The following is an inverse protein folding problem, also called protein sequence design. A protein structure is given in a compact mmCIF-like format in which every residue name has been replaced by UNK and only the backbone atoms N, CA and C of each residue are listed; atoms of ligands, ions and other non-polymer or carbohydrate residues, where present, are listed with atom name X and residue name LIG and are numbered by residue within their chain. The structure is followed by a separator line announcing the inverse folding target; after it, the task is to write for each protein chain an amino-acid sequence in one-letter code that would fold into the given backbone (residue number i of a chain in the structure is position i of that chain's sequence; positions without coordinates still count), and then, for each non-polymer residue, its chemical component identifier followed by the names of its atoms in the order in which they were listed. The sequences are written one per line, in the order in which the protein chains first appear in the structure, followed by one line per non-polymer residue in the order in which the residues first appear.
data_IF_824814880123
#
_entry.id   IF_824814880123
#
_cell.length_a   1.000
_cell.length_b   1.000
_cell.length_c   1.000
_cell.angle_alpha   90.00
_cell.angle_beta   90.00
_cell.angle_gamma   90.00
#
_symmetry.space_group_name_H-M   'P 1'
#
loop_
_entity.id
_entity.type
_entity.pdbx_description
1 polymer ?
#
# COMPACT_ATOMS: atom_id res chain seq x y z
N UNK A 1 2.02 -6.97 6.68
CA UNK A 1 0.74 -7.15 7.81
C UNK A 1 -0.19 -5.78 7.41
N UNK A 2 -1.23 -5.91 6.69
CA UNK A 2 -2.07 -4.65 7.19
C UNK A 2 -2.10 -3.93 8.26
N UNK A 3 -1.91 -2.86 8.29
CA UNK A 3 -2.00 -1.86 9.60
C UNK A 3 -3.03 -1.09 9.09
N UNK A 4 -4.31 -0.57 10.25
CA UNK A 4 -4.96 0.63 10.16
C UNK A 4 -4.65 1.61 10.88
N UNK A 5 -4.66 2.62 10.24
CA UNK A 5 -4.37 4.25 10.72
C UNK A 5 -5.20 4.41 12.20
N UNK A 6 -6.75 4.01 11.86
CA UNK A 6 -8.00 4.00 12.21
C UNK A 6 -9.45 3.17 12.70
N UNK A 7 -9.11 2.17 12.96
CA UNK A 7 -9.99 0.57 13.36
C UNK A 7 -11.83 1.54 13.81
N UNK A 8 -11.54 2.36 14.23
CA UNK A 8 -12.99 2.36 14.56
C UNK A 8 -13.88 3.07 13.14
N UNK A 9 -13.27 3.33 12.06
CA UNK A 9 -13.54 3.24 10.40
C UNK A 9 -13.74 2.17 9.91
N UNK A 10 -13.34 0.90 10.70
CA UNK A 10 -13.61 -0.29 9.87
C UNK A 10 -15.29 -0.58 9.88
N UNK A 11 -15.72 -0.33 11.46
CA UNK A 11 -17.18 -0.29 11.73
C UNK A 11 -18.16 -0.13 10.39
N UNK A 12 -17.95 1.52 9.75
CA UNK A 12 -18.59 2.03 8.67
C UNK A 12 -18.76 1.14 7.35
N UNK A 13 -17.75 0.28 7.65
CA UNK A 13 -18.44 -0.80 6.21
C UNK A 13 -19.31 -1.62 6.69
N UNK A 14 -20.08 -1.21 7.76
CA UNK A 14 -21.81 -2.13 7.98
C UNK A 14 -22.98 -1.51 7.31
N UNK A 15 -22.56 -0.14 7.20
CA UNK A 15 -23.22 1.10 6.44
C UNK A 15 -23.72 0.02 5.28
N UNK A 16 -22.70 -0.54 4.30
CA UNK A 16 -22.45 -0.79 2.95
C UNK A 16 -23.75 -1.66 3.04
N UNK A 17 -24.22 -3.22 3.40
CA UNK A 17 -24.88 -3.88 3.56
C UNK A 17 -26.26 -3.53 4.22
N UNK A 18 -26.43 -2.41 5.15
CA UNK A 18 -27.30 -1.45 5.05
C UNK A 18 -27.82 -1.06 4.17
N UNK A 19 -27.19 -0.23 3.41
CA UNK A 19 -27.53 0.64 1.93
C UNK A 19 -28.37 -0.45 0.45
N UNK A 20 -27.41 -1.52 0.51
CA UNK A 20 -27.92 -2.55 -0.56
C UNK A 20 -29.22 -2.51 0.03
N UNK A 21 -29.86 -3.06 1.44
CA UNK A 21 -31.02 -3.51 1.64
C UNK A 21 -32.11 -2.10 1.79
N UNK A 22 -31.53 -1.46 2.14
CA UNK A 22 -32.36 -0.06 1.97
C UNK A 22 -33.12 0.43 0.23
N UNK A 23 -31.98 0.17 -0.88
CA UNK A 23 -32.16 -0.15 -2.45
C UNK A 23 -33.38 -1.26 -2.43
N UNK A 24 -32.61 -2.29 -1.97
CA UNK A 24 -33.60 -3.41 -2.59
C UNK A 24 -35.23 -3.23 -1.70
N UNK A 25 -35.34 -2.70 -0.56
CA UNK A 25 -36.69 -2.38 -0.27
C UNK A 25 -37.13 -1.11 -0.85
N UNK A 26 -36.60 0.18 -1.27
CA UNK A 26 -37.18 0.96 -2.05
C UNK A 26 -37.58 0.53 -3.50
N UNK A 27 -36.63 -0.41 -3.96
CA UNK A 27 -36.88 -1.13 -5.07
C UNK A 27 -37.85 -2.30 -5.02
N UNK A 28 -38.29 -2.82 -3.99
CA UNK A 28 -39.73 -3.69 -4.29
C UNK A 28 -40.94 -2.93 -3.97
N UNK A 29 -40.49 -2.08 -2.91
CA UNK A 29 -42.01 -0.91 -2.23
C UNK A 29 -42.26 -0.47 -3.93
N UNK A 30 -41.32 -0.17 -4.30
CA UNK A 30 -42.16 1.20 -5.99
C UNK A 30 -42.55 -0.09 -7.18
N UNK A 31 -41.93 -1.32 -7.05
CA UNK A 31 -43.17 -2.33 -7.61
C UNK A 31 -43.81 -2.67 -6.99
N UNK A 32 -44.41 -2.79 -5.62
CA UNK A 32 -45.79 -2.80 -5.08
C UNK A 32 -46.59 -1.94 -5.23
N UNK A 33 -45.61 -0.61 -5.25
CA UNK A 33 -47.00 0.66 -5.20
C UNK A 33 -47.15 0.42 -7.03
N UNK A 34 -46.23 0.30 -7.96
CA UNK A 34 -46.85 0.01 -9.37
C UNK A 34 -48.17 -0.43 -9.76
N UNK A 35 -48.08 -1.88 -8.98
CA UNK A 35 -48.74 -2.75 -9.12
C UNK A 35 -50.29 -2.48 -8.27
N UNK A 36 -50.16 -1.23 -7.22
CA UNK A 36 -51.62 -0.91 -6.91
C UNK A 36 -52.06 0.03 -7.37
N UNK A 37 -51.72 0.54 -9.04
CA UNK A 37 -52.63 1.59 -9.64
C UNK A 37 -53.60 1.03 -10.52
N UNK A 38 -53.85 -0.23 -10.64
CA UNK A 38 -55.40 -0.67 -11.05
C UNK A 38 -54.87 -1.07 -12.53
N UNK A 39 -54.42 -0.25 -13.33
CA UNK A 39 -54.44 -0.21 -14.69
C UNK A 39 -52.71 -0.68 -15.32
N UNK A 40 -52.58 -2.00 -14.85
CA UNK A 40 -50.85 -1.96 -15.04
C UNK A 40 -50.40 -1.86 -16.72
N UNK A 41 -51.88 -1.31 -17.85
CA UNK A 41 -51.12 -0.98 -18.55
C UNK A 41 -50.71 0.28 -19.03
N UNK A 42 -51.67 1.20 -18.65
CA UNK A 42 -51.64 2.77 -18.30
C UNK A 42 -49.83 2.81 -17.50
N UNK A 43 -49.73 2.25 -16.17
CA UNK A 43 -48.28 2.42 -15.70
C UNK A 43 -47.29 2.04 -16.56
N UNK A 44 -47.36 1.21 -17.35
CA UNK A 44 -46.47 0.21 -18.31
C UNK A 44 -46.25 1.41 -19.21
N UNK A 45 -47.31 2.21 -19.82
CA UNK A 45 -47.12 3.22 -20.88
C UNK A 45 -46.80 4.16 -20.28
N UNK A 46 -46.93 4.73 -18.90
CA UNK A 46 -46.42 6.17 -18.21
C UNK A 46 -44.92 5.51 -17.84
N UNK A 47 -44.41 4.56 -17.46
CA UNK A 47 -43.12 3.53 -17.28
C UNK A 47 -42.00 3.26 -18.23
N UNK A 48 -42.56 3.40 -19.33
CA UNK A 48 -42.05 2.97 -20.58
C UNK A 48 -40.60 3.75 -20.65
N UNK A 49 -40.49 5.13 -20.22
CA UNK A 49 -39.26 5.92 -20.32
C UNK A 49 -38.27 5.92 -18.98
N UNK A 50 -38.63 4.91 -17.86
CA UNK A 50 -38.07 4.41 -16.92
C UNK A 50 -37.37 3.31 -16.83
N UNK A 51 -36.15 3.22 -17.17
CA UNK A 51 -34.53 2.02 -17.38
C UNK A 51 -34.73 1.61 -16.30
N UNK A 52 -35.14 0.34 -15.96
CA UNK A 52 -34.73 -0.17 -14.59
C UNK A 52 -33.18 -0.66 -14.19
N UNK A 53 -32.20 -0.53 -15.60
CA UNK A 53 -30.91 -0.87 -15.63
C UNK A 53 -30.35 0.92 -14.71
N UNK A 54 -30.51 1.97 -15.66
CA UNK A 54 -30.29 2.96 -14.92
C UNK A 54 -30.49 3.24 -13.70
N UNK A 55 -31.22 2.57 -12.65
CA UNK A 55 -32.38 2.77 -11.64
C UNK A 55 -30.94 1.90 -10.72
N UNK A 56 -30.54 0.71 -11.51
CA UNK A 56 -29.62 0.16 -10.65
C UNK A 56 -28.02 0.52 -10.48
N UNK A 57 -27.75 0.90 -11.58
CA UNK A 57 -26.76 1.39 -12.01
C UNK A 57 -26.37 2.77 -11.16
N UNK A 58 -27.42 3.59 -10.95
CA UNK A 58 -27.43 4.64 -10.36
C UNK A 58 -27.30 4.34 -8.86
N UNK A 59 -27.63 3.29 -8.16
CA UNK A 59 -27.36 2.64 -6.73
C UNK A 59 -26.19 2.23 -6.72
N UNK A 60 -25.67 1.45 -7.47
CA UNK A 60 -24.48 0.49 -7.18
C UNK A 60 -23.45 1.81 -7.32
N UNK A 61 -23.34 2.85 -8.32
CA UNK A 61 -22.51 3.98 -8.21
C UNK A 61 -22.43 4.30 -6.56
N UNK A 62 -23.49 4.89 -6.12
CA UNK A 62 -23.64 5.33 -4.87
C UNK A 62 -22.98 4.31 -3.91
N UNK A 63 -23.45 2.88 -4.27
CA UNK A 63 -22.63 2.10 -2.64
C UNK A 63 -20.97 2.29 -2.98
N UNK A 64 -20.55 2.04 -4.37
CA UNK A 64 -19.04 2.29 -4.93
C UNK A 64 -18.76 3.17 -4.08
N UNK A 65 -19.31 4.84 -4.29
CA UNK A 65 -18.62 5.69 -3.97
C UNK A 65 -18.95 5.97 -2.27
N UNK A 66 -19.54 5.14 -1.41
CA UNK A 66 -19.50 5.34 -0.29
C UNK A 66 -18.53 4.18 0.44
N UNK A 67 -18.14 2.94 -0.60
CA UNK A 67 -17.64 1.60 -0.44
C UNK A 67 -15.89 2.79 -0.27
N UNK A 68 -15.46 3.45 -0.97
CA UNK A 68 -13.85 4.21 -1.46
C UNK A 68 -14.19 5.32 -0.65
N UNK A 69 -15.03 6.02 -0.35
CA UNK A 69 -14.99 6.86 1.39
C UNK A 69 -14.84 6.48 2.25
N UNK A 70 -15.44 4.97 2.73
CA UNK A 70 -15.03 4.33 3.68
C UNK A 70 -13.86 3.79 3.79
N UNK A 71 -13.32 3.30 2.52
CA UNK A 71 -11.56 3.22 2.57
C UNK A 71 -10.87 4.38 2.65
N UNK A 72 -11.26 5.62 2.43
CA UNK A 72 -9.87 6.66 2.59
C UNK A 72 -10.13 6.92 4.00
N UNK A 73 -11.48 6.91 4.58
CA UNK A 73 -11.39 7.36 5.88
C UNK A 73 -10.71 5.77 6.86
N UNK A 74 -10.66 4.96 6.42
CA UNK A 74 -10.14 3.97 7.19
C UNK A 74 -8.10 3.68 7.30
N UNK A 75 -7.44 4.13 6.23
CA UNK A 75 -6.31 5.00 5.89
C UNK A 75 -5.57 3.20 6.31
N UNK A 76 -5.88 2.74 5.30
CA UNK A 76 -5.26 1.21 5.57
C UNK A 76 -3.61 1.27 4.93
N UNK A 77 -3.23 0.87 5.48
CA UNK A 77 -1.25 0.94 5.82
C UNK A 77 -0.94 -0.39 5.34
N UNK A 78 -0.78 -0.42 4.02
CA UNK A 78 0.16 -1.11 3.46
C UNK A 78 1.30 -1.36 3.30
N UNK A 79 1.97 -1.96 3.58
CA UNK A 79 3.93 -2.07 3.33
C UNK A 79 4.52 -1.13 4.22
N UNK A 80 3.66 -0.07 5.45
CA UNK A 80 4.59 1.16 5.86
C UNK A 80 5.53 0.07 7.12
N UNK A 81 6.28 -0.55 6.97
CA UNK A 81 7.29 -0.63 8.04
C UNK A 81 8.17 0.38 8.23
N UNK A 82 7.59 1.26 9.10
CA UNK A 82 8.66 2.21 9.20
C UNK A 82 10.14 1.70 10.33
N UNK A 83 10.98 0.60 9.48
CA UNK A 83 12.01 0.02 10.01
C UNK A 83 12.95 1.63 10.50
N UNK A 84 12.72 1.61 11.88
CA UNK A 84 13.69 2.75 12.72
C UNK A 84 15.04 2.08 12.16
N UNK A 85 15.30 2.38 11.29
CA UNK A 85 17.09 2.51 10.88
C UNK A 85 17.52 3.13 12.23
N UNK A 86 17.77 2.70 13.15
CA UNK A 86 18.69 3.22 14.54
C UNK A 86 20.01 3.23 13.81
N UNK A 87 20.09 4.78 13.19
CA UNK A 87 21.75 4.82 13.02
C UNK A 87 22.16 4.95 14.26
N UNK A 88 22.52 3.83 14.94
CA UNK A 88 24.25 3.71 15.91
C UNK A 88 24.83 4.31 14.41
N UNK A 89 25.59 5.92 15.32
CA UNK A 89 26.73 6.00 14.49
C UNK A 89 28.03 5.38 15.02
N UNK A 90 28.35 4.25 14.05
CA UNK A 90 29.39 3.26 14.18
C UNK A 90 30.77 4.12 13.96
N UNK A 91 31.27 4.46 15.54
CA UNK A 91 32.59 5.43 15.31
C UNK A 91 33.64 4.17 14.75
N UNK A 92 33.74 4.24 13.95
CA UNK A 92 35.32 3.24 13.05
C UNK A 92 36.74 3.79 13.62
N UNK A 93 36.73 2.97 14.56
CA UNK A 93 38.48 3.30 14.47
C UNK A 93 38.80 2.56 14.03
N UNK A 94 39.64 3.08 13.08
CA UNK A 94 40.61 2.28 11.83
C UNK A 94 41.73 2.03 12.85
N UNK A 95 42.36 1.23 13.75
CA UNK A 95 43.75 1.10 14.48
C UNK A 95 44.63 0.38 13.03
N UNK A 96 45.53 1.16 12.11
CA UNK A 96 46.80 0.58 11.65
C UNK A 96 47.96 -0.12 12.33
N UNK A 97 48.24 -1.58 12.26
CA UNK A 97 49.16 -1.86 13.05
C UNK A 97 50.49 -1.69 12.16
N UNK A 98 51.26 -0.50 12.95
CA UNK A 98 52.43 -0.41 12.52
C UNK A 98 53.47 -1.24 12.50
N UNK A 99 53.30 -2.21 13.19
CA UNK A 99 54.05 -2.65 13.58
C UNK A 99 55.65 -3.47 12.54
N UNK A 100 56.86 -3.31 12.97
CA UNK A 100 57.81 -3.26 11.75
C UNK A 100 57.91 -4.85 12.03
N UNK A 101 57.02 -5.28 11.38
CA UNK A 101 57.08 -7.05 10.65
C UNK A 101 57.69 -7.19 8.86
N UNK A 102 58.03 -6.24 8.25
CA UNK A 102 59.02 -5.98 7.02
C UNK A 102 60.43 -5.55 7.90
N UNK A 103 61.52 -6.81 7.59
CA UNK A 103 62.72 -6.42 7.09
C UNK A 103 62.79 -5.49 5.84
N UNK A 104 62.67 -4.17 6.46
CA UNK A 104 63.71 -3.40 5.36
C UNK A 104 65.22 -3.99 5.40
N UNK A 105 65.35 -4.35 4.08
CA UNK A 105 66.84 -4.53 3.85
C UNK A 105 67.30 -3.13 3.71
N UNK A 106 68.36 -2.37 4.45
CA UNK A 106 69.11 -1.27 3.96
C UNK A 106 69.31 -0.88 2.42
N UNK A 107 68.63 0.32 2.14
CA UNK A 107 68.79 0.39 0.46
C UNK A 107 70.40 0.60 0.13
N UNK A 108 71.10 1.29 1.23
CA UNK A 108 72.40 1.30 1.06
C UNK A 108 73.21 -0.11 0.70
N UNK A 109 72.82 -0.99 1.65
CA UNK A 109 73.55 -2.40 1.40
C UNK A 109 73.06 -3.33 -0.59
N UNK A 110 71.28 -3.07 -0.73
CA UNK A 110 71.58 -3.60 -1.93
C UNK A 110 72.06 -2.26 -3.32
N UNK A 111 72.20 -1.42 -2.66
CA UNK A 111 73.13 -0.53 -3.73
C UNK A 111 74.69 -0.88 -3.94
N UNK A 112 75.61 -1.34 -2.49
CA UNK A 112 76.78 -1.48 -3.08
C UNK A 112 77.31 -2.89 -3.36
N UNK A 113 76.58 -3.94 -3.13
CA UNK A 113 76.18 -5.13 -3.58
C UNK A 113 76.04 -5.56 -5.22
N UNK A 114 75.21 -4.50 -6.14
CA UNK A 114 75.66 -4.25 -7.13
C UNK A 114 76.40 -3.69 -8.23
N UNK A 115 77.00 -2.89 -7.35
CA UNK A 115 77.89 -2.23 -7.95
C UNK A 115 79.55 -3.03 -7.72
N UNK A 116 79.83 -3.98 -6.70
CA UNK A 116 80.77 -5.38 -6.67
C UNK A 116 80.09 -6.22 -7.18
N UNK A 117 80.23 -6.41 -8.62
CA UNK A 117 79.94 -8.13 -9.08
C UNK A 117 80.46 -9.27 -8.37
N UNK A 118 79.88 -9.86 -7.35
CA UNK A 118 80.63 -10.55 -6.28
C UNK A 118 79.19 -11.46 -5.98
N UNK A 119 78.72 -12.35 -6.82
CA UNK A 119 77.87 -13.20 -6.71
C UNK A 119 78.47 -14.53 -6.03
N UNK A 120 78.19 -14.65 -4.73
CA UNK A 120 78.40 -15.54 -4.33
C UNK A 120 77.06 -16.65 -3.99
N UNK A 121 77.00 -17.68 -4.13
CA UNK A 121 76.04 -18.80 -4.41
C UNK A 121 76.03 -18.87 -2.37
#
# INVERSE_FOLDING_TARGET
MIRFGNQLYLHLLWLIPLLIFFFILVFRWKKKALSRFGNLELVQKLTLSISKNRQVLKASLIVTAVFFMVLSLAQPQIGTKLEQVKREGVDILVATDVSLSRFILNPVEIWDSRKTGRVRL
#
